data_IF_713039521736
#
_entry.id   IF_713039521736
#
_cell.length_a   1.000
_cell.length_b   1.000
_cell.length_c   1.000
_cell.angle_alpha   90.00
_cell.angle_beta   90.00
_cell.angle_gamma   90.00
#
_symmetry.space_group_name_H-M   'P 1'
#
loop_
_entity.id
_entity.type
_entity.pdbx_description
1 polymer ?
#
# COMPACT_ATOMS: atom_id res chain seq x y z
N UNK A 1 -11.21 -0.66 5.51
CA UNK A 1 -9.86 -0.69 7.07
C UNK A 1 -9.54 -2.28 7.96
N UNK A 2 -8.35 -1.99 8.85
CA UNK A 2 -8.14 -2.66 9.42
C UNK A 2 -9.02 -2.90 10.83
N UNK A 3 -9.69 -3.48 11.02
CA UNK A 3 -10.05 -3.69 12.62
C UNK A 3 -9.81 -4.94 12.99
N UNK A 4 -9.43 -5.27 14.37
CA UNK A 4 -8.81 -6.23 15.18
C UNK A 4 -8.10 -7.47 13.92
N UNK A 5 -7.23 -6.97 13.15
CA UNK A 5 -6.89 -7.98 12.35
C UNK A 5 -7.26 -8.29 11.31
N UNK A 6 -8.54 -7.75 11.15
CA UNK A 6 -9.41 -8.43 9.78
C UNK A 6 -9.83 -7.15 8.90
N UNK A 7 -10.51 -7.46 7.78
CA UNK A 7 -10.41 -6.24 6.93
C UNK A 7 -12.13 -5.92 7.21
N UNK A 8 -12.62 -4.74 7.12
CA UNK A 8 -13.70 -4.15 7.35
C UNK A 8 -14.13 -3.24 6.14
N UNK A 9 -15.30 -3.60 6.00
CA UNK A 9 -15.63 -2.44 4.78
C UNK A 9 -16.29 -1.51 5.60
N UNK A 10 -16.41 -0.54 5.00
CA UNK A 10 -17.24 0.84 5.49
C UNK A 10 -16.87 1.62 4.94
N UNK A 11 -18.46 2.62 4.74
CA UNK A 11 -18.48 3.41 3.37
C UNK A 11 -17.80 5.10 4.28
N UNK A 12 -17.63 5.53 2.76
CA UNK A 12 -17.03 6.90 3.36
C UNK A 12 -17.79 8.13 2.36
N UNK A 13 -17.79 9.06 2.63
CA UNK A 13 -18.13 9.91 2.00
C UNK A 13 -16.94 10.63 1.77
N UNK A 14 -17.16 10.83 0.24
CA UNK A 14 -16.00 11.34 -0.68
C UNK A 14 -16.24 12.91 -1.22
N UNK A 15 -14.96 14.08 -0.92
CA UNK A 15 -15.18 15.44 -1.33
C UNK A 15 -14.43 15.53 -2.82
N UNK A 16 -13.75 16.24 -2.96
CA UNK A 16 -13.32 16.86 -4.61
C UNK A 16 -12.00 15.62 -4.86
N UNK A 17 -12.21 15.45 -5.71
CA UNK A 17 -11.57 13.91 -6.14
C UNK A 17 -10.31 15.09 -7.70
N UNK A 18 -8.93 14.40 -7.60
CA UNK A 18 -8.34 14.98 -8.61
C UNK A 18 -8.21 13.43 -9.58
N UNK A 19 -7.14 13.20 -10.40
CA UNK A 19 -6.55 11.95 -11.20
C UNK A 19 -5.73 11.44 -10.18
N UNK A 20 -5.13 12.01 -8.92
CA UNK A 20 -4.22 11.26 -8.07
C UNK A 20 -4.81 10.88 -6.90
N UNK A 21 -5.59 12.03 -6.29
CA UNK A 21 -5.94 12.26 -4.86
C UNK A 21 -7.58 12.15 -4.97
N UNK A 22 -8.19 11.82 -3.54
CA UNK A 22 -9.74 12.05 -3.19
C UNK A 22 -9.72 12.59 -1.82
N UNK A 23 -10.31 13.54 -1.73
CA UNK A 23 -10.71 14.10 -0.18
C UNK A 23 -11.72 13.14 0.43
N UNK A 24 -11.69 12.68 1.97
CA UNK A 24 -12.99 12.36 2.46
C UNK A 24 -13.09 13.13 3.69
N UNK A 25 -14.55 13.31 3.12
CA UNK A 25 -15.47 14.42 4.03
C UNK A 25 -15.78 13.51 5.50
N UNK A 26 -16.51 12.28 5.15
CA UNK A 26 -16.65 11.16 6.61
C UNK A 26 -16.55 10.11 6.36
N UNK A 27 -16.49 9.38 7.22
CA UNK A 27 -16.41 7.98 7.73
C UNK A 27 -15.29 7.08 8.04
N UNK A 28 -14.21 8.04 8.08
CA UNK A 28 -13.13 8.11 8.49
C UNK A 28 -12.05 8.46 9.53
N UNK A 29 -11.60 7.91 10.72
CA UNK A 29 -10.73 9.03 11.34
C UNK A 29 -9.63 8.55 11.15
N UNK A 30 -8.39 9.80 11.76
CA UNK A 30 -6.99 10.09 11.57
C UNK A 30 -6.55 8.94 11.87
N UNK A 31 -6.74 8.47 13.11
CA UNK A 31 -5.55 6.63 13.99
C UNK A 31 -6.60 5.49 12.93
N UNK A 32 -7.06 5.56 12.07
CA UNK A 32 -7.81 4.47 11.19
C UNK A 32 -6.94 3.86 10.49
N UNK A 33 -6.55 2.26 10.22
CA UNK A 33 -5.74 2.09 9.40
C UNK A 33 -6.55 1.55 8.74
N UNK A 34 -6.28 1.83 6.77
CA UNK A 34 -6.61 2.00 5.90
C UNK A 34 -5.38 0.74 4.74
N UNK A 35 -6.96 0.32 4.41
CA UNK A 35 -6.11 -1.57 3.74
C UNK A 35 -6.02 -0.77 2.34
N UNK A 36 -4.40 -0.34 1.82
CA UNK A 36 -4.43 0.14 0.10
C UNK A 36 -3.18 -1.08 -0.76
N UNK A 37 -3.62 -1.14 -1.74
CA UNK A 37 -3.04 -1.95 -2.67
C UNK A 37 -3.49 -2.06 -3.86
N UNK A 38 -3.37 -3.43 -4.82
CA UNK A 38 -3.66 -3.22 -6.30
C UNK A 38 -5.10 -3.65 -6.54
N UNK A 39 -5.93 -2.93 -7.28
CA UNK A 39 -7.23 -3.37 -7.04
C UNK A 39 -7.47 -4.64 -7.47
N UNK A 40 -6.73 -5.68 -8.35
CA UNK A 40 -7.16 -6.93 -8.34
C UNK A 40 -7.30 -7.76 -6.71
N UNK A 41 -5.98 -7.36 -6.54
CA UNK A 41 -6.51 -7.59 -4.52
C UNK A 41 -7.28 -7.93 -3.74
N UNK A 42 -8.11 -5.93 -3.64
CA UNK A 42 -9.04 -5.61 -2.73
C UNK A 42 -10.26 -5.75 -3.68
N UNK A 43 -10.57 -6.12 -4.73
CA UNK A 43 -11.95 -6.96 -5.40
C UNK A 43 -12.12 -7.77 -5.09
N UNK A 44 -11.03 -8.55 -4.41
CA UNK A 44 -11.22 -10.27 -3.70
C UNK A 44 -11.38 -10.35 -2.38
N UNK A 45 -11.17 -9.00 -1.47
CA UNK A 45 -10.79 -9.39 -0.63
C UNK A 45 -12.74 -9.06 0.55
N UNK A 46 -13.07 -9.81 1.19
CA UNK A 46 -14.49 -9.75 1.76
C UNK A 46 -14.31 -9.22 2.88
N UNK A 47 -15.16 -8.99 3.70
CA UNK A 47 -15.62 -8.41 4.96
C UNK A 47 -15.30 -9.07 5.93
N UNK A 48 -14.18 -9.10 6.77
CA UNK A 48 -13.85 -10.18 8.07
C UNK A 48 -12.80 -10.74 7.74
N UNK A 49 -11.88 -10.86 6.23
CA UNK A 49 -10.74 -11.46 6.13
C UNK A 49 -9.55 -11.09 6.73
N UNK A 50 -8.37 -11.97 7.49
CA UNK A 50 -7.39 -12.34 8.10
C UNK A 50 -6.59 -11.06 7.25
N UNK A 51 -5.82 -10.16 7.72
CA UNK A 51 -5.14 -9.01 6.71
C UNK A 51 -3.92 -8.88 7.98
N UNK A 52 -2.70 -8.87 7.23
CA UNK A 52 -1.33 -8.21 8.46
C UNK A 52 -0.80 -7.17 7.35
N UNK A 53 -1.12 -6.23 7.93
CA UNK A 53 0.07 -5.01 8.19
C UNK A 53 1.40 -5.02 7.67
N UNK A 54 1.61 -4.70 6.79
CA UNK A 54 3.15 -4.77 6.05
C UNK A 54 3.69 -2.89 5.99
N UNK A 55 4.52 -2.41 6.66
CA UNK A 55 5.11 -1.18 6.49
C UNK A 55 5.28 -0.73 4.65
N UNK A 56 4.37 0.52 4.61
CA UNK A 56 4.87 0.97 2.96
C UNK A 56 5.93 1.22 2.78
N UNK A 57 6.49 0.48 1.95
CA UNK A 57 7.88 0.25 1.29
C UNK A 57 7.89 1.37 0.25
N UNK A 58 8.18 2.37 0.57
CA UNK A 58 8.69 3.52 -0.31
C UNK A 58 9.16 3.11 -1.31
N UNK A 59 8.34 3.59 -2.56
CA UNK A 59 9.03 2.96 -3.76
C UNK A 59 10.26 3.44 -4.55
N UNK A 60 10.17 4.60 -3.93
CA UNK A 60 11.39 5.53 -4.36
C UNK A 60 12.84 5.02 -4.75
N UNK A 61 13.30 4.34 -3.54
CA UNK A 61 14.36 3.93 -3.27
C UNK A 61 15.00 2.39 -3.88
N UNK A 62 14.01 1.54 -4.48
CA UNK A 62 14.51 0.09 -5.01
C UNK A 62 15.30 0.31 -6.17
N UNK A 63 15.03 1.30 -7.53
CA UNK A 63 15.78 0.55 -8.41
C UNK A 63 17.04 1.11 -8.23
N UNK A 64 17.57 2.68 -7.57
CA UNK A 64 18.99 2.66 -7.26
C UNK A 64 20.13 1.89 -6.55
N UNK A 65 18.91 0.94 -5.35
CA UNK A 65 19.48 -0.05 -4.65
C UNK A 65 19.90 -1.09 -5.44
N UNK A 66 18.87 -1.69 -6.55
CA UNK A 66 18.72 -2.93 -7.45
C UNK A 66 19.89 -3.05 -8.54
N UNK A 67 20.35 -1.43 -8.67
CA UNK A 67 21.47 -1.20 -9.95
C UNK A 67 22.62 -1.60 -8.98
N UNK A 68 22.78 -0.87 -7.82
CA UNK A 68 24.49 -0.84 -7.10
C UNK A 68 24.79 -2.38 -7.04
N UNK A 69 23.45 -3.19 -6.92
CA UNK A 69 23.75 -4.69 -6.20
C UNK A 69 24.42 -4.87 -7.97
N UNK A 70 23.63 -5.13 -8.91
CA UNK A 70 24.25 -5.44 -10.03
C UNK A 70 25.91 -5.10 -10.75
N UNK A 71 25.93 -3.96 -10.37
CA UNK A 71 27.25 -3.32 -10.63
C UNK A 71 28.10 -3.96 -9.91
N UNK A 72 28.19 -3.95 -8.40
CA UNK A 72 29.39 -5.13 -7.49
C UNK A 72 29.73 -6.44 -8.17
N UNK A 73 28.26 -6.94 -8.10
CA UNK A 73 28.25 -8.32 -9.01
C UNK A 73 29.37 -8.45 -10.20
N UNK A 74 29.10 -7.60 -11.23
CA UNK A 74 29.65 -7.10 -12.22
C UNK A 74 31.30 -7.01 -12.11
N UNK A 75 31.35 -6.14 -11.24
CA UNK A 75 33.02 -6.01 -10.94
C UNK A 75 33.52 -6.76 -9.98
N UNK A 76 33.42 -7.38 -9.13
CA UNK A 76 33.42 -8.82 -8.53
C UNK A 76 34.08 -10.49 -9.36
N UNK A 77 33.27 -10.37 -10.52
CA UNK A 77 33.25 -11.56 -11.96
C UNK A 77 34.53 -10.91 -12.98
N UNK A 78 35.19 -9.54 -12.41
CA UNK A 78 35.73 -9.54 -13.82
C UNK A 78 37.53 -9.52 -12.44
N UNK A 79 37.52 -9.86 -11.86
CA UNK A 79 38.78 -9.66 -10.67
C UNK A 79 38.88 -11.19 -9.99
#
# INVERSE_FOLDING_TARGET
MVKDGKAKLKEVEIGAISDTDAEIKSGLAESDTVIIGPYRVLSKLKDGDLVKAKPLKNQKNKDTSKKARKLIRFIKKRT
#
